data_IF_591862119846
#
_entry.id   IF_591862119846
#
_cell.length_a   1.000
_cell.length_b   1.000
_cell.length_c   1.000
_cell.angle_alpha   90.00
_cell.angle_beta   90.00
_cell.angle_gamma   90.00
#
_symmetry.space_group_name_H-M   'P 1'
#
loop_
_entity.id
_entity.type
_entity.pdbx_description
1 polymer ?
#
# COMPACT_ATOMS: atom_id res chain seq x y z
N UNK A 1 -22.26 -14.10 1.74
CA UNK A 1 -20.61 -14.08 2.75
C UNK A 1 -19.80 -15.10 2.19
N UNK A 2 -18.96 -15.47 1.45
CA UNK A 2 -18.03 -16.18 1.31
C UNK A 2 -16.46 -15.75 1.89
N UNK A 3 -16.34 -17.34 2.37
CA UNK A 3 -15.04 -16.86 3.31
C UNK A 3 -13.94 -17.70 2.42
N UNK A 4 -13.00 -16.89 2.10
CA UNK A 4 -11.90 -17.55 1.31
C UNK A 4 -11.03 -17.89 2.34
N UNK A 5 -10.43 -19.56 2.54
CA UNK A 5 -9.43 -19.62 3.08
C UNK A 5 -8.33 -19.75 2.65
N UNK A 6 -7.15 -18.59 3.43
CA UNK A 6 -6.21 -18.15 2.76
C UNK A 6 -5.07 -19.27 2.71
N UNK A 7 -4.44 -19.52 2.06
CA UNK A 7 -3.50 -20.27 2.07
C UNK A 7 -1.91 -19.50 3.28
N UNK A 8 -1.41 -20.33 3.69
CA UNK A 8 -0.53 -19.91 4.78
C UNK A 8 0.96 -20.07 3.39
N UNK A 9 1.63 -18.68 3.12
CA UNK A 9 2.90 -18.51 3.07
C UNK A 9 4.38 -19.06 4.24
N UNK A 10 5.11 -19.44 4.44
CA UNK A 10 6.07 -19.52 5.05
C UNK A 10 7.26 -19.28 4.05
N UNK A 11 7.94 -17.65 4.30
CA UNK A 11 8.70 -17.48 4.09
C UNK A 11 10.01 -18.34 5.11
N UNK A 12 10.99 -18.95 4.28
CA UNK A 12 11.97 -19.73 4.74
C UNK A 12 13.25 -19.06 4.52
N UNK A 13 13.16 -18.68 6.42
CA UNK A 13 14.87 -18.03 6.14
C UNK A 13 15.60 -19.46 7.25
N UNK A 14 17.10 -19.88 7.17
CA UNK A 14 17.60 -20.90 7.10
C UNK A 14 18.37 -21.06 8.76
N UNK A 15 17.33 -21.61 9.26
CA UNK A 15 17.62 -21.95 11.30
C UNK A 15 16.92 -21.15 12.17
N UNK A 16 16.39 -19.92 11.83
CA UNK A 16 15.35 -19.40 13.07
C UNK A 16 14.01 -19.92 12.74
N UNK A 17 12.53 -19.86 13.51
CA UNK A 17 11.34 -19.95 12.84
C UNK A 17 11.15 -18.59 12.41
N UNK A 18 11.06 -18.27 10.88
CA UNK A 18 10.43 -17.53 10.65
C UNK A 18 9.20 -16.84 11.17
N UNK A 19 8.89 -15.61 11.46
CA UNK A 19 7.36 -15.18 11.37
C UNK A 19 6.68 -15.72 10.44
N UNK A 20 5.47 -15.99 11.35
CA UNK A 20 4.15 -16.81 10.85
C UNK A 20 3.01 -15.34 10.47
N UNK A 21 2.82 -15.51 9.41
CA UNK A 21 1.53 -14.54 8.90
C UNK A 21 0.20 -15.54 8.76
N UNK A 22 -0.61 -14.36 8.54
CA UNK A 22 -2.04 -14.65 8.12
C UNK A 22 -2.77 -13.78 7.42
N UNK A 23 -3.44 -13.81 6.62
CA UNK A 23 -3.87 -13.15 5.78
C UNK A 23 -5.85 -12.62 6.25
N UNK A 24 -5.83 -11.24 6.40
CA UNK A 24 -7.34 -11.14 6.96
C UNK A 24 -7.92 -10.31 5.14
N UNK A 25 -8.97 -11.35 4.95
CA UNK A 25 -9.39 -11.12 3.97
C UNK A 25 -11.05 -10.92 4.14
N UNK A 26 -11.59 -9.55 3.77
CA UNK A 26 -13.09 -8.98 3.94
C UNK A 26 -12.93 -8.67 2.55
N UNK A 27 -14.89 -8.25 2.36
CA UNK A 27 -15.27 -7.77 1.41
C UNK A 27 -16.89 -7.67 1.36
N UNK A 28 -17.01 -6.11 1.03
CA UNK A 28 -18.57 -5.49 0.77
C UNK A 28 -19.00 -5.37 -0.23
N UNK A 29 -19.95 -5.20 -0.72
CA UNK A 29 -20.81 -5.25 -1.95
C UNK A 29 -22.40 -4.83 -1.47
N UNK A 30 -21.96 -3.56 -1.89
CA UNK A 30 -23.09 -2.21 -0.95
C UNK A 30 -23.76 -1.96 -2.70
N UNK A 31 -25.21 -2.33 -2.52
CA UNK A 31 -26.01 -1.38 -3.99
C UNK A 31 -26.52 -0.02 -3.35
N UNK A 32 -26.47 0.88 -4.12
CA UNK A 32 -26.92 2.70 -3.83
C UNK A 32 -28.37 1.90 -3.33
N UNK A 33 -29.28 1.80 -4.08
CA UNK A 33 -30.66 1.70 -3.88
C UNK A 33 -30.98 0.78 -4.64
N UNK A 34 -32.67 0.60 -4.27
CA UNK A 34 -33.52 -0.45 -5.12
C UNK A 34 -33.88 0.01 -6.44
N UNK A 35 -33.39 -0.99 -7.70
CA UNK A 35 -33.69 -0.26 -9.18
C UNK A 35 -32.47 0.11 -9.58
N UNK A 36 -31.18 0.24 -9.00
CA UNK A 36 -30.14 1.38 -9.82
C UNK A 36 -29.05 -0.02 -10.04
N UNK A 37 -28.17 -0.01 -10.79
CA UNK A 37 -27.13 -0.26 -10.75
C UNK A 37 -25.51 -0.20 -10.16
N UNK A 38 -25.71 0.89 -9.67
CA UNK A 38 -24.55 1.82 -8.99
C UNK A 38 -24.65 1.03 -7.83
N UNK A 39 -22.75 1.07 -7.25
CA UNK A 39 -22.82 0.49 -6.46
C UNK A 39 -21.28 0.46 -5.83
N UNK A 40 -21.06 -0.07 -4.66
CA UNK A 40 -20.02 0.28 -4.13
C UNK A 40 -19.12 -1.14 -4.01
N UNK A 41 -18.14 -1.23 -4.49
CA UNK A 41 -17.18 -2.21 -3.69
C UNK A 41 -15.98 -2.44 -3.12
N UNK A 42 -15.87 -2.82 -1.92
CA UNK A 42 -14.45 -3.16 -0.92
C UNK A 42 -14.09 -4.29 -1.14
N UNK A 43 -13.00 -4.31 -0.88
CA UNK A 43 -11.96 -5.54 -0.82
C UNK A 43 -10.99 -5.23 0.02
N UNK A 44 -10.65 -6.01 0.85
CA UNK A 44 -9.47 -5.83 2.22
C UNK A 44 -8.83 -7.41 2.29
N UNK A 45 -7.52 -6.94 2.01
CA UNK A 45 -6.66 -8.64 1.41
C UNK A 45 -5.40 -8.23 2.59
N UNK A 46 -5.45 -8.54 3.65
CA UNK A 46 -4.07 -7.90 4.40
C UNK A 46 -2.95 -8.78 5.34
N UNK A 47 -2.46 -8.95 5.29
CA UNK A 47 -0.78 -10.42 5.80
C UNK A 47 -0.86 -9.26 6.31
N UNK A 48 -1.01 -10.25 8.12
CA UNK A 48 -0.57 -10.19 9.56
C UNK A 48 0.32 -10.82 9.96
N UNK A 49 1.16 -10.49 11.29
CA UNK A 49 1.55 -11.51 11.71
C UNK A 49 0.97 -12.06 13.10
N UNK A 50 1.00 -13.85 12.87
CA UNK A 50 0.38 -14.55 14.10
C UNK A 50 1.08 -14.76 14.92
N UNK A 51 2.41 -15.34 14.82
CA UNK A 51 3.28 -16.45 15.57
C UNK A 51 4.98 -15.99 15.06
N UNK A 52 5.35 -16.49 16.14
CA UNK A 52 7.47 -16.90 15.95
C UNK A 52 7.71 -15.26 16.14
N UNK A 53 7.01 -14.41 16.97
CA UNK A 53 7.71 -13.15 17.45
C UNK A 53 6.66 -12.75 18.44
N UNK A 54 7.21 -11.64 19.46
CA UNK A 54 7.11 -11.46 20.26
C UNK A 54 5.57 -10.72 20.38
N UNK A 55 4.37 -10.86 21.20
CA UNK A 55 3.26 -10.53 21.75
C UNK A 55 3.76 -8.79 21.12
N UNK A 56 4.22 -7.85 21.63
CA UNK A 56 4.29 -6.56 21.81
C UNK A 56 5.05 -6.24 20.44
N UNK A 57 6.04 -7.07 19.60
CA UNK A 57 6.25 -7.08 18.18
C UNK A 57 5.03 -7.09 17.34
N UNK A 58 4.57 -8.33 17.49
CA UNK A 58 3.26 -8.48 17.18
C UNK A 58 2.41 -7.34 16.97
N UNK A 59 1.93 -7.18 17.83
CA UNK A 59 0.84 -5.70 18.51
C UNK A 59 1.51 -4.56 17.42
N UNK A 60 2.60 -4.03 17.50
CA UNK A 60 3.25 -2.48 16.88
C UNK A 60 3.39 -2.96 15.38
N UNK A 61 3.50 -4.04 14.91
CA UNK A 61 3.05 -4.36 13.71
C UNK A 61 2.01 -4.49 12.91
N UNK A 62 0.95 -4.33 13.64
CA UNK A 62 -0.34 -5.00 13.51
C UNK A 62 -1.03 -3.78 13.57
N UNK A 63 -0.51 -2.53 14.43
CA UNK A 63 -1.20 -1.16 15.11
C UNK A 63 -0.51 -0.39 13.45
N UNK A 64 0.24 -0.35 12.94
CA UNK A 64 0.87 0.42 12.02
C UNK A 64 0.22 -0.05 10.46
N UNK A 65 0.11 -1.51 10.63
CA UNK A 65 -0.86 -1.57 9.45
C UNK A 65 -2.03 -1.11 9.47
N UNK A 66 -2.57 -1.54 10.53
CA UNK A 66 -4.32 -1.26 10.73
C UNK A 66 -4.00 1.08 10.49
N UNK A 67 -2.97 1.45 10.98
CA UNK A 67 -2.80 2.80 10.84
C UNK A 67 -3.42 2.95 9.26
N UNK A 68 -2.15 2.35 8.67
CA UNK A 68 -1.61 2.99 7.14
C UNK A 68 -3.13 2.43 6.37
N UNK A 69 -3.44 1.22 6.72
CA UNK A 69 -5.13 1.00 6.13
C UNK A 69 -6.38 1.60 6.47
N UNK A 70 -6.31 1.99 7.58
CA UNK A 70 -7.91 2.64 8.57
C UNK A 70 -7.75 3.82 8.78
N UNK A 71 -6.39 4.65 8.62
CA UNK A 71 -6.48 5.39 9.49
C UNK A 71 -6.51 5.98 11.00
N UNK A 72 -6.22 7.18 11.63
CA UNK A 72 -6.10 7.28 13.10
C UNK A 72 -7.24 6.72 13.68
N UNK A 73 -8.53 7.01 13.29
CA UNK A 73 -9.88 6.97 13.63
C UNK A 73 -9.96 5.88 14.18
N UNK A 74 -9.03 4.67 14.23
CA UNK A 74 -9.26 3.40 13.81
C UNK A 74 -8.38 2.92 14.82
N UNK A 75 -7.38 3.50 15.42
CA UNK A 75 -6.17 3.17 16.30
C UNK A 75 -6.63 2.84 17.66
N UNK A 76 -5.90 1.45 17.88
CA UNK A 76 -6.61 1.03 19.29
C UNK A 76 -7.34 -0.33 19.26
N UNK A 77 -7.90 -0.64 18.06
CA UNK A 77 -8.88 -1.85 17.66
C UNK A 77 -7.84 -2.93 17.27
N UNK A 78 -8.49 -4.11 17.22
CA UNK A 78 -7.59 -4.79 16.81
C UNK A 78 -7.56 -4.67 15.42
N UNK A 79 -7.24 -5.62 14.09
CA UNK A 79 -7.14 -5.27 12.82
C UNK A 79 -8.31 -5.71 12.41
N UNK A 80 -9.24 -6.81 12.94
CA UNK A 80 -10.35 -7.32 12.27
C UNK A 80 -11.41 -6.62 12.60
N UNK A 81 -11.48 -6.03 13.88
CA UNK A 81 -12.44 -4.47 14.24
C UNK A 81 -12.11 -3.75 13.57
N UNK A 82 -10.71 -3.10 13.45
CA UNK A 82 -10.86 -2.04 12.54
C UNK A 82 -11.68 -1.69 10.98
N UNK A 83 -11.42 -3.05 10.35
CA UNK A 83 -11.70 -3.14 9.09
C UNK A 83 -12.94 -2.96 9.17
N UNK A 84 -14.16 -4.14 9.55
CA UNK A 84 -14.95 -4.24 9.94
C UNK A 84 -15.69 -2.85 10.30
N UNK A 85 -15.44 -2.03 11.39
CA UNK A 85 -16.03 -0.83 11.44
C UNK A 85 -15.39 0.09 10.21
N UNK A 86 -14.45 0.55 9.96
CA UNK A 86 -13.77 1.32 8.62
C UNK A 86 -15.03 0.78 7.64
N UNK A 87 -14.78 -0.08 7.37
CA UNK A 87 -15.81 -0.91 6.32
C UNK A 87 -17.15 -0.16 6.49
N UNK A 88 -17.99 -0.59 7.74
CA UNK A 88 -19.32 -0.04 7.85
C UNK A 88 -19.32 1.75 8.02
N UNK A 89 -18.23 2.62 8.14
CA UNK A 89 -18.31 3.87 7.62
C UNK A 89 -18.18 3.96 7.02
N UNK A 90 -17.54 3.61 5.35
CA UNK A 90 -16.81 3.85 4.55
C UNK A 90 -18.34 3.78 3.40
N UNK A 91 -18.98 2.45 3.71
CA UNK A 91 -20.63 2.55 3.54
C UNK A 91 -21.60 3.82 3.50
N UNK A 92 -21.60 3.99 5.23
CA UNK A 92 -22.72 4.99 5.55
C UNK A 92 -22.22 6.40 4.41
N UNK A 93 -20.25 6.66 4.60
CA UNK A 93 -20.18 8.08 3.47
C UNK A 93 -20.63 7.21 1.72
N UNK A 94 -20.47 6.59 1.39
CA UNK A 94 -20.84 6.44 0.27
C UNK A 94 -22.47 6.59 -0.11
N UNK A 95 -23.44 6.22 0.56
CA UNK A 95 -24.83 6.53 1.07
C UNK A 95 -24.67 7.76 1.12
N UNK A 96 -24.35 9.02 1.61
CA UNK A 96 -24.70 9.88 2.14
C UNK A 96 -24.14 10.97 0.81
N UNK A 97 -23.05 10.63 0.34
CA UNK A 97 -23.02 11.51 -0.44
C UNK A 97 -22.88 11.12 -2.20
N UNK A 98 -24.02 9.88 -2.33
CA UNK A 98 -24.77 9.60 -3.65
C UNK A 98 -25.82 10.00 -3.09
N UNK A 99 -26.74 10.42 -2.04
CA UNK A 99 -27.80 10.93 -1.74
C UNK A 99 -27.47 12.26 -2.15
N UNK A 100 -26.54 12.94 -1.50
CA UNK A 100 -26.18 14.79 -1.94
C UNK A 100 -25.74 14.85 -3.66
N UNK A 101 -25.73 14.14 -4.39
CA UNK A 101 -25.49 14.22 -5.86
C UNK A 101 -26.71 13.67 -6.64
N UNK A 102 -27.55 12.61 -6.21
CA UNK A 102 -29.14 12.82 -6.84
C UNK A 102 -29.45 13.43 -6.60
N UNK A 103 -29.97 14.59 -5.28
CA UNK A 103 -30.33 15.96 -5.11
C UNK A 103 -30.28 16.43 -5.89
N UNK A 104 -28.64 16.97 -6.04
CA UNK A 104 -28.61 18.09 -6.82
C UNK A 104 -28.99 17.81 -8.43
N UNK A 105 -28.71 16.53 -9.13
CA UNK A 105 -29.50 16.03 -10.29
C UNK A 105 -31.27 16.43 -10.66
N UNK A 106 -31.89 15.44 -9.56
CA UNK A 106 -33.44 16.10 -9.33
C UNK A 106 -34.14 16.89 -9.54
N UNK A 107 -33.02 18.27 -8.66
CA UNK A 107 -33.24 19.97 -8.87
C UNK A 107 -33.33 20.22 -10.39
N UNK A 108 -32.20 19.62 -11.47
CA UNK A 108 -32.08 19.90 -12.86
C UNK A 108 -33.02 19.27 -13.44
N UNK A 109 -33.26 18.44 -13.02
CA UNK A 109 -34.43 17.12 -14.01
C UNK A 109 -33.38 16.14 -14.84
N UNK A 110 -31.93 15.95 -14.45
CA UNK A 110 -31.02 15.21 -15.15
C UNK A 110 -30.53 13.72 -14.31
N UNK A 111 -30.38 12.91 -14.67
CA UNK A 111 -30.07 11.84 -14.13
C UNK A 111 -28.15 11.76 -14.10
N UNK A 112 -27.84 11.61 -12.93
CA UNK A 112 -26.28 11.52 -12.53
C UNK A 112 -25.81 9.70 -13.50
N UNK A 113 -24.87 10.05 -14.08
CA UNK A 113 -24.24 8.94 -14.94
C UNK A 113 -24.13 7.95 -13.70
N UNK A 114 -23.87 6.49 -14.33
CA UNK A 114 -23.22 5.19 -13.10
C UNK A 114 -21.78 5.61 -12.47
N UNK A 115 -20.86 6.11 -13.62
CA UNK A 115 -19.70 6.64 -13.58
C UNK A 115 -19.53 7.67 -12.22
N UNK A 116 -20.50 8.01 -11.91
CA UNK A 116 -20.53 9.27 -10.31
C UNK A 116 -20.75 8.70 -9.30
N UNK A 117 -21.52 7.80 -9.55
CA UNK A 117 -22.33 6.93 -8.29
C UNK A 117 -22.07 5.69 -7.47
N UNK A 118 -21.19 5.04 -9.08
CA UNK A 118 -20.15 4.16 -8.48
C UNK A 118 -18.83 3.75 -7.81
N UNK A 119 -18.54 3.17 -6.67
CA UNK A 119 -17.61 3.32 -6.17
C UNK A 119 -16.42 1.76 -5.69
N UNK A 120 -15.03 2.00 -5.70
CA UNK A 120 -14.58 0.92 -5.56
C UNK A 120 -13.49 1.28 -4.53
N UNK A 121 -12.97 0.18 -3.27
CA UNK A 121 -11.73 0.51 -2.57
C UNK A 121 -11.03 -0.78 -2.46
N UNK A 122 -9.90 -0.83 -3.29
CA UNK A 122 -9.31 -2.57 -2.67
C UNK A 122 -8.37 -1.77 -2.04
N UNK A 123 -7.58 -2.87 -1.01
CA UNK A 123 -6.72 -2.48 0.31
C UNK A 123 -5.99 -3.74 0.12
N UNK A 124 -4.68 -3.90 -0.06
CA UNK A 124 -4.42 -4.95 -0.31
C UNK A 124 -2.82 -4.63 0.70
N UNK A 125 -2.38 -5.50 1.75
CA UNK A 125 -0.67 -5.41 1.93
C UNK A 125 -0.18 -7.10 2.45
N UNK A 126 0.80 -6.97 1.94
CA UNK A 126 1.45 -8.28 2.21
C UNK A 126 3.18 -7.89 2.43
N UNK A 127 3.72 -9.09 3.14
CA UNK A 127 5.27 -9.34 3.25
C UNK A 127 5.85 -9.61 2.04
N UNK A 128 7.38 -8.96 2.00
CA UNK A 128 7.12 -8.98 0.85
C UNK A 128 8.94 -10.11 0.32
N UNK A 129 9.90 -9.38 1.50
CA UNK A 129 10.58 -9.92 1.78
C UNK A 129 11.04 -9.73 3.24
N UNK A 130 12.48 -10.62 4.20
CA UNK A 130 12.89 -10.25 4.86
C UNK A 130 14.66 -10.10 4.76
N UNK A 131 14.93 -9.51 5.22
CA UNK A 131 16.28 -9.01 5.47
C UNK A 131 17.09 -8.84 6.69
N UNK A 132 17.74 -9.91 6.95
CA UNK A 132 18.51 -9.85 8.46
C UNK A 132 16.97 -9.77 9.25
N UNK A 133 16.97 -8.58 10.38
CA UNK A 133 16.08 -8.68 11.11
C UNK A 133 14.43 -7.69 11.13
N UNK A 134 14.81 -7.22 9.59
CA UNK A 134 13.84 -6.03 8.59
C UNK A 134 13.06 -6.86 7.58
N UNK A 135 11.62 -7.08 8.32
CA UNK A 135 10.97 -7.52 7.53
C UNK A 135 9.89 -6.21 6.34
N UNK A 136 9.81 -6.28 5.10
CA UNK A 136 9.46 -5.68 4.68
C UNK A 136 7.76 -5.50 4.20
N UNK A 137 6.92 -4.88 3.98
CA UNK A 137 5.88 -4.75 3.90
C UNK A 137 5.22 -3.93 2.44
N UNK A 138 4.53 -4.10 2.13
CA UNK A 138 3.74 -3.06 1.14
C UNK A 138 2.32 -2.87 1.12
N UNK A 139 1.81 -1.96 1.13
CA UNK A 139 0.08 -1.61 1.29
C UNK A 139 0.26 -1.15 -0.13
N UNK A 140 -0.70 -1.61 -0.75
CA UNK A 140 -2.03 -0.90 -1.61
C UNK A 140 -2.76 -0.95 -1.78
N UNK A 141 -3.53 0.56 -2.17
CA UNK A 141 -4.81 1.18 -2.14
C UNK A 141 -5.06 1.54 -3.49
N UNK A 142 -6.05 0.61 -4.06
CA UNK A 142 -6.86 1.07 -5.30
C UNK A 142 -8.11 1.99 -4.71
N UNK A 143 -8.68 2.73 -5.60
CA UNK A 143 -9.22 3.51 -5.26
C UNK A 143 -10.45 3.89 -6.61
N UNK A 144 -11.72 4.07 -7.02
CA UNK A 144 -12.31 4.57 -7.68
C UNK A 144 -13.69 5.02 -6.87
N UNK A 145 -13.64 6.88 -6.97
CA UNK A 145 -14.47 7.46 -6.35
C UNK A 145 -15.08 8.11 -7.25
N UNK A 146 -15.37 7.86 -8.94
CA UNK A 146 -16.29 8.17 -9.88
C UNK A 146 -15.30 8.75 -10.47
N UNK A 147 -15.61 8.86 -12.11
CA UNK A 147 -14.90 9.78 -13.13
C UNK A 147 -14.40 9.11 -13.32
N UNK A 148 -13.51 9.38 -14.98
CA UNK A 148 -12.71 8.62 -15.92
C UNK A 148 -11.56 7.23 -15.64
N UNK A 149 -11.30 7.26 -13.93
CA UNK A 149 -10.49 6.25 -13.89
C UNK A 149 -9.90 6.20 -12.00
N UNK A 150 -9.82 5.31 -11.45
CA UNK A 150 -9.30 5.05 -10.84
C UNK A 150 -7.66 5.27 -10.44
N UNK A 151 -7.43 5.13 -9.25
CA UNK A 151 -5.66 5.33 -8.72
C UNK A 151 -5.72 4.32 -7.87
N UNK A 152 -4.18 3.88 -8.30
CA UNK A 152 -3.31 3.11 -7.06
C UNK A 152 -2.46 3.97 -6.62
N UNK A 153 -2.39 3.24 -4.84
CA UNK A 153 -0.97 4.27 -4.24
C UNK A 153 -0.75 2.71 -3.77
N UNK A 154 0.95 3.25 -3.60
CA UNK A 154 1.99 1.88 -2.62
C UNK A 154 2.68 2.60 -1.49
N UNK A 155 2.46 2.22 -0.43
CA UNK A 155 3.31 2.43 0.52
C UNK A 155 3.82 1.52 1.04
N UNK A 156 4.86 1.21 1.34
CA UNK A 156 6.30 0.30 2.33
C UNK A 156 6.76 1.07 3.52
N UNK A 157 6.59 -0.20 4.02
CA UNK A 157 6.84 -0.34 6.02
C UNK A 157 7.61 -1.54 5.65
N UNK A 158 8.63 -0.74 6.20
CA UNK A 158 9.82 -1.76 6.82
C UNK A 158 10.08 -1.60 8.60
N UNK A 159 9.81 -3.39 8.85
CA UNK A 159 9.83 -3.24 10.44
C UNK A 159 11.01 -3.95 10.93
N UNK A 160 11.14 -3.37 12.09
CA UNK A 160 12.09 -3.58 12.87
C UNK A 160 11.43 -5.29 13.82
N UNK A 161 11.89 -6.55 13.24
CA UNK A 161 11.47 -7.43 13.90
C UNK A 161 11.68 -8.11 15.81
N UNK A 162 12.88 -7.01 15.85
CA UNK A 162 13.15 -7.21 17.52
C UNK A 162 11.93 -6.02 17.77
N UNK A 163 11.70 -4.86 17.74
CA UNK A 163 10.96 -3.53 18.02
C UNK A 163 9.41 -3.94 17.45
N UNK A 164 9.12 -4.08 16.52
CA UNK A 164 8.06 -3.96 15.80
C UNK A 164 7.84 -2.51 14.84
N UNK A 165 8.86 -1.60 15.15
CA UNK A 165 8.43 -0.46 14.82
C UNK A 165 8.80 -0.67 13.42
N UNK A 166 8.12 0.81 12.34
CA UNK A 166 8.73 1.16 11.30
C UNK A 166 10.11 1.98 11.28
N UNK A 167 11.06 1.26 10.55
CA UNK A 167 12.04 1.86 10.01
C UNK A 167 12.45 2.73 9.01
N UNK A 168 12.57 4.26 8.95
CA UNK A 168 12.56 5.25 8.19
C UNK A 168 13.86 5.25 7.40
N UNK A 169 14.21 5.86 6.37
CA UNK A 169 15.14 6.45 5.54
C UNK A 169 16.34 6.95 6.74
N UNK A 170 15.75 7.50 7.37
CA UNK A 170 16.90 8.45 8.66
C UNK A 170 17.30 7.49 9.41
N UNK A 171 16.96 6.29 9.63
CA UNK A 171 16.94 5.34 10.69
C UNK A 171 17.71 4.09 10.31
N UNK A 172 17.73 3.87 8.89
CA UNK A 172 18.13 2.81 7.59
C UNK A 172 19.61 3.32 7.36
N UNK A 173 19.84 4.48 6.57
CA UNK A 173 20.96 5.21 6.15
C UNK A 173 21.54 5.90 7.33
N UNK A 174 22.72 6.03 7.04
CA UNK A 174 23.88 7.68 7.72
C UNK A 174 23.75 8.79 6.88
N UNK A 175 23.63 9.35 8.19
CA UNK A 175 23.54 11.04 7.37
C UNK A 175 24.07 11.48 6.83
N UNK A 176 23.86 12.07 5.18
CA UNK A 176 24.16 12.55 4.37
C UNK A 176 24.04 11.69 2.68
N UNK A 177 23.26 10.38 3.58
CA UNK A 177 23.15 9.67 2.14
C UNK A 177 22.32 9.87 0.95
N UNK A 178 21.68 11.11 1.14
CA UNK A 178 20.48 11.34 -0.06
C UNK A 178 20.75 11.48 -1.50
N UNK A 179 22.49 12.40 -1.40
CA UNK A 179 23.23 12.84 -2.44
C UNK A 179 23.56 11.11 -3.51
N UNK A 180 24.17 10.61 -2.74
CA UNK A 180 24.89 9.50 -3.36
C UNK A 180 23.70 8.33 -3.97
N UNK A 181 22.34 8.63 -2.95
CA UNK A 181 21.55 7.07 -3.10
C UNK A 181 20.74 7.90 -3.89
N UNK A 182 20.44 9.00 -4.40
CA UNK A 182 20.24 9.77 -5.60
C UNK A 182 20.33 9.53 -7.04
N UNK A 183 22.46 9.75 -7.10
CA UNK A 183 22.65 9.20 -8.08
C UNK A 183 22.44 7.55 -8.53
N UNK A 184 22.77 6.41 -7.52
CA UNK A 184 22.19 5.56 -7.69
C UNK A 184 21.22 5.00 -8.24
N UNK A 185 19.67 5.70 -7.51
CA UNK A 185 18.70 5.63 -8.22
C UNK A 185 18.54 5.99 -9.78
N UNK A 186 19.04 7.09 -10.15
CA UNK A 186 19.15 7.54 -11.33
C UNK A 186 19.57 6.65 -12.49
N UNK A 187 20.78 6.58 -11.72
CA UNK A 187 21.62 5.21 -12.44
C UNK A 187 20.69 3.86 -13.47
N UNK A 188 19.83 3.66 -12.08
CA UNK A 188 18.42 1.93 -12.36
C UNK A 188 17.54 2.47 -13.08
N UNK A 189 17.13 3.96 -13.11
CA UNK A 189 15.86 4.18 -13.02
C UNK A 189 15.32 3.77 -15.00
N UNK A 190 16.64 4.15 -16.13
CA UNK A 190 16.00 3.53 -17.37
C UNK A 190 15.73 1.59 -16.98
N UNK A 191 16.32 1.54 -16.18
CA UNK A 191 16.09 -0.46 -16.47
C UNK A 191 14.65 -0.44 -15.39
N UNK A 192 13.91 0.63 -14.75
CA UNK A 192 12.89 0.36 -13.96
C UNK A 192 11.49 0.74 -15.15
N UNK A 193 11.62 0.99 -16.21
CA UNK A 193 10.68 1.23 -17.42
C UNK A 193 10.58 0.22 -18.39
N UNK A 194 9.92 -0.39 -19.22
CA UNK A 194 9.78 -0.94 -19.98
C UNK A 194 10.24 -0.67 -21.46
N UNK A 195 10.57 0.29 -21.69
CA UNK A 195 10.95 0.91 -23.10
C UNK A 195 11.55 2.28 -22.96
N UNK A 196 12.31 2.64 -23.84
CA UNK A 196 12.77 4.17 -24.29
C UNK A 196 11.29 4.77 -24.53
N UNK A 197 10.68 4.45 -25.44
CA UNK A 197 9.09 5.55 -25.16
C UNK A 197 8.64 5.66 -23.79
N UNK A 198 8.96 4.87 -22.86
CA UNK A 198 8.34 5.01 -21.27
C UNK A 198 8.81 5.96 -20.88
N UNK A 199 10.22 5.98 -21.08
CA UNK A 199 11.24 6.57 -20.40
C UNK A 199 11.52 8.14 -20.90
N UNK A 200 11.01 8.13 -22.07
CA UNK A 200 11.33 9.82 -22.24
C UNK A 200 9.96 10.47 -22.30
N UNK A 201 8.81 10.02 -21.62
CA UNK A 201 7.28 10.35 -21.26
C UNK A 201 7.26 10.98 -19.96
N UNK A 202 8.54 10.74 -19.34
CA UNK A 202 8.34 10.73 -17.67
C UNK A 202 8.34 12.19 -17.60
N UNK A 203 7.95 12.46 -16.26
CA UNK A 203 8.23 13.83 -16.12
C UNK A 203 9.50 14.36 -15.67
N UNK A 204 10.32 13.69 -15.20
CA UNK A 204 11.82 14.12 -14.66
C UNK A 204 12.19 12.62 -14.40
N UNK A 205 13.38 13.02 -15.02
CA UNK A 205 14.72 11.55 -14.66
C UNK A 205 15.59 12.09 -13.62
N UNK A 206 14.97 13.05 -12.98
CA UNK A 206 15.95 13.61 -11.80
C UNK A 206 15.40 13.18 -10.64
N UNK A 207 15.58 11.65 -10.01
CA UNK A 207 14.90 11.31 -8.68
C UNK A 207 15.76 11.35 -7.62
N UNK A 208 15.10 11.20 -6.18
CA UNK A 208 15.19 11.64 -5.27
C UNK A 208 14.71 10.37 -4.04
N UNK A 209 15.65 10.09 -3.24
CA UNK A 209 14.62 8.98 -1.95
C UNK A 209 13.62 9.83 -1.68
N UNK A 210 12.32 8.86 -1.49
CA UNK A 210 11.37 9.59 -0.87
C UNK A 210 10.37 9.04 0.24
N UNK A 211 11.36 8.51 0.56
CA UNK A 211 10.64 7.63 2.03
C UNK A 211 9.86 5.98 1.89
N UNK A 212 9.57 5.85 0.24
CA UNK A 212 8.87 4.95 0.41
C UNK A 212 9.41 3.62 -0.64
N UNK A 213 10.36 3.07 0.09
CA UNK A 213 11.40 2.06 -0.52
C UNK A 213 10.92 0.72 0.47
N UNK A 214 11.15 -0.53 0.15
CA UNK A 214 11.63 -1.99 0.86
C UNK A 214 13.22 -2.28 0.75
N UNK A 215 13.42 -3.20 2.38
CA UNK A 215 14.82 -3.52 1.64
C UNK A 215 14.49 -5.44 1.48
N UNK A 216 15.83 -5.93 0.77
CA UNK A 216 15.48 -7.00 0.62
C UNK A 216 17.41 -7.70 0.21
N UNK A 217 17.12 -8.96 0.10
CA UNK A 217 18.62 -9.65 -0.10
C UNK A 217 19.56 -9.38 -0.80
N UNK A 218 18.59 -8.66 -2.00
CA UNK A 218 19.49 -7.98 -3.20
C UNK A 218 20.01 -6.64 -2.89
N UNK A 219 19.20 -6.07 -2.17
CA UNK A 219 19.30 -4.20 -2.24
C UNK A 219 17.77 -3.34 -1.70
N UNK A 220 17.79 -2.53 -2.14
CA UNK A 220 16.58 -1.58 -1.67
C UNK A 220 16.03 -1.44 -2.91
N UNK A 221 14.59 -0.97 -3.06
CA UNK A 221 13.42 -0.73 -3.96
C UNK A 221 12.99 0.20 -3.65
N UNK A 222 12.49 1.67 -4.29
CA UNK A 222 12.41 2.39 -4.14
C UNK A 222 11.03 2.43 -4.92
N UNK A 223 9.76 3.32 -4.60
CA UNK A 223 8.41 2.84 -4.94
C UNK A 223 8.34 4.95 -5.29
N UNK A 224 7.81 5.06 -6.41
CA UNK A 224 7.58 6.22 -6.96
C UNK A 224 5.82 5.95 -7.28
N UNK A 225 5.06 6.49 -6.79
CA UNK A 225 3.85 6.63 -6.95
C UNK A 225 3.30 7.26 -8.41
N UNK A 226 1.99 6.60 -9.40
CA UNK A 226 1.30 7.26 -10.17
C UNK A 226 1.42 8.83 -10.31
N UNK A 227 1.60 9.71 -11.06
CA UNK A 227 1.84 11.19 -11.39
C UNK A 227 3.42 11.97 -10.46
N UNK A 228 3.95 11.04 -9.88
CA UNK A 228 4.95 11.30 -8.98
C UNK A 228 6.03 11.79 -10.06
N UNK A 229 6.39 10.72 -10.81
CA UNK A 229 7.50 10.88 -11.74
C UNK A 229 7.21 10.56 -13.39
N UNK A 230 6.22 10.23 -13.54
CA UNK A 230 5.56 9.83 -14.95
C UNK A 230 4.42 9.56 -14.93
N UNK A 231 3.57 9.81 -16.39
CA UNK A 231 2.11 9.77 -16.34
C UNK A 231 1.15 8.66 -15.80
N UNK A 232 0.35 8.91 -15.34
CA UNK A 232 -0.67 7.92 -14.61
C UNK A 232 -0.50 6.44 -15.26
N UNK A 233 -0.55 6.09 -17.18
CA UNK A 233 -0.22 5.17 -17.54
C UNK A 233 0.56 4.23 -17.48
N UNK A 234 1.77 4.97 -16.61
CA UNK A 234 3.07 3.79 -16.09
C UNK A 234 2.99 3.15 -14.91
N UNK A 235 1.71 3.44 -14.07
CA UNK A 235 1.84 2.82 -12.91
C UNK A 235 2.52 3.89 -11.58
N UNK A 236 2.71 2.94 -10.63
CA UNK A 236 3.94 3.00 -9.94
C UNK A 236 5.70 2.39 -10.54
N UNK A 237 6.36 3.34 -10.55
CA UNK A 237 7.95 2.54 -10.93
C UNK A 237 8.41 2.43 -9.70
N UNK A 238 9.20 1.55 -9.50
CA UNK A 238 10.35 0.21 -8.77
C UNK A 238 11.47 0.51 -9.33
N UNK A 239 12.30 1.34 -7.92
CA UNK A 239 13.55 1.84 -8.82
C UNK A 239 14.52 0.89 -7.99
N UNK A 240 15.06 -0.67 -7.99
CA UNK A 240 15.87 -1.04 -7.82
C UNK A 240 17.50 -0.78 -7.49
N UNK A 241 18.11 -0.55 -5.82
CA UNK A 241 19.26 -0.31 -6.07
C UNK A 241 20.11 -1.45 -5.42
N UNK A 242 21.33 -1.98 -6.04
CA UNK A 242 21.87 -3.72 -5.43
C UNK A 242 22.86 -3.06 -4.38
N UNK A 243 23.14 -3.59 -3.20
CA UNK A 243 24.10 -3.63 -1.81
C UNK A 243 25.26 -3.23 -2.63
N UNK A 244 26.08 -3.40 -3.52
CA UNK A 244 27.47 -3.52 -3.47
C UNK A 244 27.75 -1.99 -3.91
N UNK A 245 26.20 -1.15 -4.21
CA UNK A 245 26.10 0.45 -4.55
C UNK A 245 26.40 1.27 -3.18
N UNK A 246 25.41 0.95 -3.00
CA UNK A 246 25.37 1.48 -1.24
C UNK A 246 25.01 1.06 -0.09
N UNK A 247 26.25 -0.10 0.20
CA UNK A 247 26.40 -0.66 1.46
C UNK A 247 27.15 0.27 2.17
N UNK A 248 27.83 1.41 1.67
CA UNK A 248 28.68 2.27 2.68
C UNK A 248 27.69 3.00 3.25
N UNK A 249 26.82 3.21 2.88
CA UNK A 249 25.28 4.25 3.30
C UNK A 249 24.79 3.62 4.06
N UNK A 250 24.57 2.34 5.02
CA UNK A 250 23.90 1.83 5.68
C UNK A 250 24.24 2.02 6.86
N UNK A 251 23.27 2.13 7.95
CA UNK A 251 23.76 2.02 9.35
C UNK A 251 24.37 0.63 9.88
N UNK A 252 25.16 0.86 10.57
CA UNK A 252 24.99 -0.86 11.31
C UNK A 252 24.70 -0.89 12.12
#
# INVERSE_FOLDING_TARGET
MLVFAGAAMMLASCGETSMKVETLDTAVNEALMAGREDSLHVVISLEYPVANISDEVRKAICDSISMIAFGQDYAGLDLKEAAGKWSADYVRTYHNECEETLKLYEGNGDIPMSSELNRERYKTGYFTETYKNIASYTYEEYFYEGGAHGSTVETALNFDLESGKVITEAEFFKPGYEEKLAEALMAHLREAVPDQESYDTMFTHEIKPNGNFTVSEQGVTYIYNQYEIAPYSMGAIHVSVPWDEIRDLIRE
#
